data_IF_721660526884
#
_entry.id   IF_721660526884
#
_cell.length_a   1.000
_cell.length_b   1.000
_cell.length_c   1.000
_cell.angle_alpha   90.00
_cell.angle_beta   90.00
_cell.angle_gamma   90.00
#
_symmetry.space_group_name_H-M   'P 1'
#
loop_
_entity.id
_entity.type
_entity.pdbx_description
1 polymer ?
#
# COMPACT_ATOMS: atom_id res chain seq x y z
N UNK A 1 -19.97 -10.53 20.45
CA UNK A 1 -21.75 -9.79 21.64
C UNK A 1 -21.44 -8.78 21.69
N UNK A 2 -20.21 -8.04 23.05
CA UNK A 2 -20.07 -7.23 23.04
C UNK A 2 -19.10 -5.90 22.15
N UNK A 3 -18.02 -6.73 21.23
CA UNK A 3 -17.68 -5.72 20.46
C UNK A 3 -18.88 -4.97 19.34
N UNK A 4 -19.75 -6.16 19.15
CA UNK A 4 -21.16 -5.50 18.48
C UNK A 4 -22.05 -4.84 18.62
N UNK A 5 -22.66 -4.78 20.15
CA UNK A 5 -22.80 -3.65 20.57
C UNK A 5 -21.98 -2.59 20.90
N UNK A 6 -20.94 -2.61 21.15
CA UNK A 6 -20.16 -1.39 21.47
C UNK A 6 -20.33 -0.46 20.54
N UNK A 7 -19.84 -0.21 19.01
CA UNK A 7 -20.18 0.06 17.59
C UNK A 7 -21.86 0.35 17.32
N UNK A 8 -22.71 -0.64 17.41
CA UNK A 8 -23.79 -0.33 17.22
C UNK A 8 -24.31 0.88 18.18
N UNK A 9 -23.93 1.25 19.59
CA UNK A 9 -24.22 2.16 20.26
C UNK A 9 -23.18 3.21 19.84
N UNK A 10 -22.51 3.11 19.24
CA UNK A 10 -21.30 4.23 18.87
C UNK A 10 -22.04 5.19 17.49
N UNK A 11 -22.01 3.81 16.53
CA UNK A 11 -22.42 4.70 14.84
C UNK A 11 -23.59 4.59 14.44
N UNK A 12 -24.75 3.64 15.09
CA UNK A 12 -26.02 3.69 15.11
C UNK A 12 -26.79 4.47 15.88
N UNK A 13 -26.62 4.36 16.95
CA UNK A 13 -27.04 4.89 18.32
C UNK A 13 -26.62 6.48 18.42
N UNK A 14 -25.56 6.32 18.07
CA UNK A 14 -24.81 7.46 18.81
C UNK A 14 -24.87 8.10 20.04
N UNK A 15 -25.04 6.99 21.26
CA UNK A 15 -25.58 6.44 22.34
C UNK A 15 -23.86 6.37 23.19
N UNK A 16 -22.69 7.20 22.85
CA UNK A 16 -21.51 7.35 23.43
C UNK A 16 -21.36 6.81 24.43
N UNK A 17 -22.06 6.70 25.71
CA UNK A 17 -21.73 6.20 27.09
C UNK A 17 -21.72 4.55 27.54
N UNK A 18 -23.39 4.13 26.15
CA UNK A 18 -23.50 2.78 26.40
C UNK A 18 -22.37 1.87 25.30
N UNK A 19 -21.94 2.69 24.39
CA UNK A 19 -20.75 2.32 23.94
C UNK A 19 -20.14 1.83 24.75
N UNK A 20 -18.90 2.72 25.03
CA UNK A 20 -18.08 2.87 26.56
C UNK A 20 -18.46 1.74 26.84
N UNK A 21 -19.31 1.45 27.83
CA UNK A 21 -19.64 0.11 28.42
C UNK A 21 -19.69 -1.14 28.25
N UNK A 22 -19.89 -1.06 27.10
CA UNK A 22 -20.02 -2.11 26.09
C UNK A 22 -18.67 -2.33 26.20
N UNK A 23 -17.95 -2.09 25.60
CA UNK A 23 -16.46 -1.75 24.69
C UNK A 23 -15.41 -2.18 26.25
N UNK A 24 -15.50 -1.87 27.49
CA UNK A 24 -14.85 -1.64 28.96
C UNK A 24 -15.46 -2.72 29.58
N UNK A 25 -16.59 -3.55 29.49
CA UNK A 25 -16.91 -4.41 29.49
C UNK A 25 -16.00 -5.96 28.67
N UNK A 26 -16.03 -5.83 27.57
CA UNK A 26 -15.63 -7.04 26.64
C UNK A 26 -14.31 -7.04 26.99
N UNK A 27 -13.05 -5.93 27.43
CA UNK A 27 -11.83 -5.64 27.43
C UNK A 27 -11.64 -6.37 29.09
N UNK A 28 -12.57 -6.27 30.12
CA UNK A 28 -12.35 -6.60 31.01
C UNK A 28 -12.81 -7.77 31.34
N UNK A 29 -14.16 -8.75 30.46
CA UNK A 29 -14.20 -9.74 30.52
C UNK A 29 -13.36 -10.78 29.86
N UNK A 30 -12.51 -10.09 29.13
CA UNK A 30 -12.25 -11.21 27.86
C UNK A 30 -10.54 -10.31 27.85
N UNK A 31 -9.74 -10.64 28.82
CA UNK A 31 -8.84 -9.53 28.26
C UNK A 31 -7.91 -9.52 27.47
N UNK A 32 -8.02 -10.96 27.08
CA UNK A 32 -6.64 -11.24 25.57
C UNK A 32 -7.80 -11.87 24.25
N UNK A 33 -8.83 -10.57 24.04
CA UNK A 33 -9.65 -10.32 23.22
C UNK A 33 -8.95 -10.33 21.85
N UNK A 34 -9.24 -11.07 20.63
CA UNK A 34 -9.13 -10.62 19.50
C UNK A 34 -9.19 -8.88 18.79
N UNK A 35 -10.48 -7.98 19.77
CA UNK A 35 -10.78 -7.02 19.19
C UNK A 35 -10.26 -6.38 20.64
N UNK A 36 -8.78 -6.50 20.81
CA UNK A 36 -8.31 -5.66 21.96
C UNK A 36 -7.87 -4.23 21.58
N UNK A 37 -7.14 -4.37 20.54
CA UNK A 37 -6.47 -3.28 20.03
C UNK A 37 -7.38 -2.52 18.97
N UNK A 38 -8.72 -3.29 18.51
CA UNK A 38 -9.74 -2.33 17.79
C UNK A 38 -10.79 -1.85 18.55
N UNK A 39 -10.75 -2.38 20.02
CA UNK A 39 -11.82 -1.64 20.86
C UNK A 39 -11.00 -0.62 21.86
N UNK A 40 -9.80 -0.93 22.09
CA UNK A 40 -9.36 0.69 22.87
C UNK A 40 -8.59 1.80 21.83
N UNK A 41 -8.73 1.53 20.77
CA UNK A 41 -9.10 2.78 19.81
C UNK A 41 -10.52 3.03 19.86
N UNK A 42 -11.26 2.24 19.32
CA UNK A 42 -12.24 2.54 19.75
C UNK A 42 -13.06 3.40 21.23
N UNK A 43 -12.43 3.05 22.13
CA UNK A 43 -12.48 3.53 23.74
C UNK A 43 -12.01 5.01 23.93
N UNK A 44 -10.67 5.08 23.01
CA UNK A 44 -10.22 6.55 22.32
C UNK A 44 -10.84 7.61 21.89
N UNK A 45 -11.49 7.16 20.90
CA UNK A 45 -12.10 8.08 20.24
C UNK A 45 -13.44 8.47 20.58
N UNK A 46 -14.06 7.98 21.62
CA UNK A 46 -15.43 7.96 22.31
C UNK A 46 -15.01 8.42 23.23
N UNK A 47 -13.99 9.01 23.98
CA UNK A 47 -13.64 9.46 25.14
C UNK A 47 -13.05 10.93 24.63
N UNK A 48 -11.97 10.77 23.65
CA UNK A 48 -12.07 12.32 22.70
C UNK A 48 -13.56 13.15 22.65
N UNK A 49 -14.79 12.62 22.09
CA UNK A 49 -15.58 12.73 21.26
C UNK A 49 -16.13 13.56 22.98
N UNK A 50 -16.28 12.72 24.10
CA UNK A 50 -16.87 13.46 25.27
C UNK A 50 -15.34 14.19 26.09
N UNK A 51 -14.72 14.68 25.06
CA UNK A 51 -13.71 15.39 26.34
C UNK A 51 -13.24 15.08 27.38
N UNK A 52 -13.40 13.59 27.20
CA UNK A 52 -12.60 12.92 28.36
C UNK A 52 -11.09 12.77 28.11
N UNK A 53 -10.76 13.91 28.02
CA UNK A 53 -8.76 14.05 27.85
C UNK A 53 -8.24 12.56 28.34
N UNK A 54 -7.68 12.80 29.31
CA UNK A 54 -6.77 11.75 30.77
C UNK A 54 -7.02 10.29 30.38
N UNK A 55 -8.06 9.84 30.24
CA UNK A 55 -8.90 8.43 29.40
C UNK A 55 -8.63 8.33 28.14
N UNK A 56 -8.74 8.92 27.42
CA UNK A 56 -8.36 9.09 26.15
C UNK A 56 -6.77 8.67 26.11
N UNK A 57 -6.19 9.64 26.56
CA UNK A 57 -4.63 9.80 26.75
C UNK A 57 -4.22 8.41 26.90
N UNK A 58 -4.96 7.76 27.92
CA UNK A 58 -4.46 6.35 28.73
C UNK A 58 -4.20 5.29 27.67
N UNK A 59 -5.46 4.97 26.67
CA UNK A 59 -5.77 3.95 25.55
C UNK A 59 -4.91 4.51 24.80
N UNK A 60 -4.51 6.00 24.40
CA UNK A 60 -3.69 6.14 22.84
C UNK A 60 -2.31 5.88 23.48
N UNK A 61 -2.14 5.99 24.85
CA UNK A 61 -0.43 5.42 25.24
C UNK A 61 -0.20 3.91 25.23
N UNK A 62 -1.28 3.24 25.75
CA UNK A 62 -1.27 1.84 25.94
C UNK A 62 -1.37 1.03 24.29
N UNK A 63 -2.26 1.76 23.54
CA UNK A 63 -1.78 1.13 21.98
C UNK A 63 -0.55 1.21 21.59
N UNK A 64 -0.18 2.19 21.29
CA UNK A 64 1.42 2.82 20.99
C UNK A 64 2.66 1.76 21.63
N UNK A 65 2.30 1.43 22.84
CA UNK A 65 3.14 0.85 23.87
C UNK A 65 3.17 -0.72 23.82
N UNK A 66 2.32 -0.93 23.18
CA UNK A 66 1.76 -2.59 23.37
C UNK A 66 1.88 -2.99 21.59
N UNK A 67 1.50 -2.22 20.96
CA UNK A 67 1.22 -2.49 19.06
C UNK A 67 1.69 -1.44 18.52
N UNK A 68 3.20 -1.37 18.58
CA UNK A 68 3.40 0.21 17.87
C UNK A 68 3.73 0.08 16.56
N UNK A 69 3.65 -1.08 16.09
CA UNK A 69 3.57 -1.68 14.63
C UNK A 69 2.34 -1.21 13.55
N UNK A 70 1.54 -1.18 14.32
CA UNK A 70 0.14 -1.78 14.21
C UNK A 70 -0.44 -0.26 13.25
N UNK A 71 -0.89 0.02 12.35
CA UNK A 71 -1.80 1.27 11.76
C UNK A 71 -2.52 1.63 12.85
N UNK A 72 -2.88 1.06 13.41
CA UNK A 72 -3.79 2.13 14.79
C UNK A 72 -2.86 3.44 15.98
N UNK A 73 -1.73 2.48 15.48
CA UNK A 73 -0.62 2.88 16.40
C UNK A 73 0.11 4.36 15.82
N UNK A 74 0.49 3.94 14.66
CA UNK A 74 0.80 5.13 13.14
C UNK A 74 -0.09 5.92 13.30
N UNK A 75 -1.47 6.18 13.54
CA UNK A 75 -2.25 6.96 13.05
C UNK A 75 -2.28 8.04 14.19
N UNK A 76 -2.32 6.77 15.54
CA UNK A 76 -2.22 7.64 16.60
C UNK A 76 -1.17 9.01 16.73
N UNK A 77 -0.21 8.24 16.43
CA UNK A 77 1.52 9.07 16.50
C UNK A 77 0.90 10.05 15.48
N UNK A 78 1.05 10.24 14.63
CA UNK A 78 0.54 11.04 13.37
C UNK A 78 -0.90 10.72 12.19
N UNK A 79 -1.95 11.77 12.64
CA UNK A 79 -2.93 11.40 11.80
C UNK A 79 -2.81 11.51 10.32
N UNK A 80 -1.71 12.31 10.05
CA UNK A 80 -1.66 11.90 8.71
C UNK A 80 -0.90 11.10 8.26
N UNK A 81 -0.18 10.28 9.25
CA UNK A 81 1.22 9.56 8.38
C UNK A 81 0.92 8.78 7.44
N UNK A 82 -0.05 8.12 7.21
CA UNK A 82 -0.10 7.47 5.68
C UNK A 82 -0.33 8.60 4.60
N UNK A 83 -0.99 9.57 4.65
CA UNK A 83 -1.00 10.76 4.02
C UNK A 83 0.17 11.38 2.99
N UNK A 84 1.18 11.43 4.09
CA UNK A 84 2.70 12.16 3.97
C UNK A 84 3.08 10.98 3.14
N UNK A 85 2.86 10.17 3.76
CA UNK A 85 3.78 8.34 3.33
C UNK A 85 3.62 8.10 2.02
N UNK A 86 1.86 8.74 1.43
CA UNK A 86 1.76 8.46 -0.31
C UNK A 86 2.34 9.61 -0.90
N UNK A 87 2.25 10.95 -0.48
CA UNK A 87 2.65 12.11 -0.64
C UNK A 87 3.86 11.77 -0.90
N UNK A 88 4.86 11.50 0.02
CA UNK A 88 6.42 11.80 -0.66
C UNK A 88 6.70 10.43 -1.56
N UNK A 89 5.77 9.43 -1.55
CA UNK A 89 5.87 8.23 -2.85
C UNK A 89 5.21 8.82 -4.20
N UNK A 90 4.14 9.28 -3.86
CA UNK A 90 3.57 9.91 -5.17
C UNK A 90 5.21 11.04 -6.04
N UNK A 91 5.72 11.68 -4.96
CA UNK A 91 6.71 12.99 -5.04
C UNK A 91 8.07 11.93 -5.93
N UNK A 92 8.03 11.27 -5.34
CA UNK A 92 9.65 9.99 -5.32
C UNK A 92 9.11 9.63 -6.79
N UNK A 93 7.92 8.92 -7.28
CA UNK A 93 7.79 8.37 -8.31
C UNK A 93 7.42 9.21 -9.58
N UNK A 94 6.81 10.75 -9.13
CA UNK A 94 6.91 11.58 -10.21
C UNK A 94 8.24 12.19 -11.02
N UNK A 95 9.09 12.23 -9.76
CA UNK A 95 10.77 12.81 -9.56
C UNK A 95 10.95 11.42 -10.55
N UNK A 96 11.10 10.36 -10.51
CA UNK A 96 11.23 9.11 -11.25
C UNK A 96 11.26 9.14 -12.40
N UNK A 97 9.99 9.61 -12.88
CA UNK A 97 9.54 9.30 -14.35
C UNK A 97 10.13 10.86 -15.08
N UNK A 98 10.16 11.83 -14.44
CA UNK A 98 11.22 13.11 -14.63
C UNK A 98 12.25 12.07 -15.35
N UNK A 99 13.22 11.80 -14.48
CA UNK A 99 14.38 11.45 -14.59
C UNK A 99 14.41 10.04 -15.69
N UNK A 100 13.30 9.06 -16.04
CA UNK A 100 13.22 8.11 -17.28
C UNK A 100 13.42 8.99 -18.27
N UNK A 101 12.36 10.06 -18.71
CA UNK A 101 12.29 10.51 -19.93
C UNK A 101 13.86 11.56 -19.94
N UNK A 102 14.46 11.92 -18.90
CA UNK A 102 16.27 12.67 -19.41
C UNK A 102 16.73 11.36 -19.74
N UNK A 103 16.33 10.34 -19.23
CA UNK A 103 17.22 8.72 -20.05
C UNK A 103 16.65 8.93 -21.04
N UNK A 104 15.57 8.82 -21.82
CA UNK A 104 14.95 8.59 -23.14
C UNK A 104 15.30 9.92 -23.83
N UNK A 105 15.52 11.16 -23.50
CA UNK A 105 16.00 12.26 -24.00
C UNK A 105 17.42 11.89 -24.07
N UNK A 106 18.31 11.21 -23.97
CA UNK A 106 19.88 11.27 -24.00
C UNK A 106 20.68 11.91 -22.95
N UNK A 107 20.06 12.69 -21.92
CA UNK A 107 20.08 13.65 -20.98
C UNK A 107 20.80 12.44 -19.57
N UNK A 108 22.10 12.15 -19.72
CA UNK A 108 22.63 10.85 -19.23
C UNK A 108 23.40 11.80 -17.89
N UNK A 109 23.80 12.67 -17.58
CA UNK A 109 24.35 13.57 -17.01
C UNK A 109 23.21 13.41 -15.43
N UNK A 110 22.56 14.03 -16.20
CA UNK A 110 20.72 14.74 -15.71
C UNK A 110 20.27 13.14 -14.60
N UNK A 111 20.34 12.17 -15.76
CA UNK A 111 19.68 10.94 -14.60
C UNK A 111 20.64 10.18 -13.77
N UNK A 112 22.26 10.63 -13.73
CA UNK A 112 22.73 10.26 -13.05
C UNK A 112 22.89 11.06 -11.60
N UNK A 113 22.82 12.52 -11.76
CA UNK A 113 22.27 13.22 -11.03
C UNK A 113 20.83 13.70 -10.14
N UNK A 114 20.06 13.10 -11.05
CA UNK A 114 18.78 12.85 -10.60
C UNK A 114 19.01 11.51 -9.58
N UNK A 115 19.44 10.69 -9.62
CA UNK A 115 19.73 9.39 -9.09
C UNK A 115 20.31 9.25 -7.55
N UNK A 116 21.19 10.14 -7.77
CA UNK A 116 21.86 10.65 -6.85
C UNK A 116 21.05 11.67 -5.93
N UNK A 117 20.63 12.32 -6.43
CA UNK A 117 19.40 13.31 -5.44
C UNK A 117 17.95 11.66 -5.00
N UNK A 118 17.51 11.67 -5.37
CA UNK A 118 16.36 10.32 -5.07
C UNK A 118 16.94 9.53 -4.16
N UNK A 119 18.32 9.30 -4.10
CA UNK A 119 18.84 8.28 -2.76
C UNK A 119 19.38 9.37 -1.56
N UNK A 120 18.69 10.52 -1.61
CA UNK A 120 19.28 11.52 -0.59
C UNK A 120 17.61 11.78 0.08
N UNK A 121 16.50 12.36 -1.02
CA UNK A 121 15.32 12.84 -0.80
C UNK A 121 14.40 11.70 -0.45
N UNK A 122 15.07 10.17 -0.82
CA UNK A 122 13.92 9.02 -0.57
C UNK A 122 14.55 7.79 0.08
N UNK A 123 15.16 7.93 1.06
CA UNK A 123 16.28 7.05 1.25
C UNK A 123 15.41 5.74 1.83
N UNK A 124 14.26 5.57 2.49
CA UNK A 124 13.56 4.72 2.66
C UNK A 124 12.46 3.75 1.36
N UNK A 125 12.75 4.32 0.27
CA UNK A 125 11.85 3.99 -0.68
C UNK A 125 12.75 2.87 -1.45
N UNK A 126 12.68 2.14 -1.12
CA UNK A 126 13.19 -0.02 -1.45
C UNK A 126 12.66 0.08 -2.97
N UNK A 127 11.60 0.31 -3.49
CA UNK A 127 10.92 -0.16 -5.16
C UNK A 127 11.54 1.07 -6.09
N UNK A 128 11.84 2.14 -5.79
CA UNK A 128 12.33 3.39 -6.58
C UNK A 128 13.47 3.44 -6.57
N UNK A 129 14.82 3.14 -5.51
CA UNK A 129 15.84 3.24 -5.29
C UNK A 129 17.16 2.22 -6.47
N UNK A 130 16.70 1.15 -6.37
CA UNK A 130 17.10 0.58 -7.28
C UNK A 130 16.89 0.67 -9.29
N UNK A 131 15.79 1.33 -9.20
CA UNK A 131 15.10 1.77 -10.42
C UNK A 131 16.42 3.00 -10.70
N UNK A 132 16.22 4.07 -10.37
CA UNK A 132 17.00 5.11 -10.20
C UNK A 132 18.72 4.63 -10.43
N UNK A 133 19.09 3.76 -9.75
CA UNK A 133 20.24 3.06 -9.26
C UNK A 133 20.68 2.40 -11.00
N UNK A 134 19.80 1.53 -11.18
CA UNK A 134 19.74 1.47 -13.05
C UNK A 134 19.96 2.04 -13.46
N UNK A 135 18.94 3.15 -13.97
CA UNK A 135 19.24 4.14 -15.03
C UNK A 135 20.38 5.04 -14.50
N UNK A 136 21.30 5.57 -13.62
CA UNK A 136 22.16 5.61 -13.03
C UNK A 136 23.44 5.03 -13.80
N UNK A 137 23.30 3.48 -13.61
CA UNK A 137 24.03 2.62 -14.13
C UNK A 137 24.57 2.27 -15.61
N UNK A 138 23.32 2.29 -16.17
CA UNK A 138 23.26 2.54 -17.66
C UNK A 138 23.74 3.90 -18.50
N UNK A 139 22.94 4.98 -17.76
CA UNK A 139 23.68 6.32 -18.07
C UNK A 139 24.95 6.53 -17.80
N UNK A 140 25.47 6.34 -17.12
CA UNK A 140 27.22 6.39 -16.75
C UNK A 140 28.01 5.47 -17.20
N UNK A 141 27.77 4.86 -18.18
CA UNK A 141 28.51 3.88 -19.28
C UNK A 141 28.93 5.00 -20.27
N UNK A 142 30.00 5.49 -20.65
CA UNK A 142 30.20 6.19 -21.83
C UNK A 142 30.64 5.28 -23.02
N UNK A 143 30.34 5.29 -24.15
CA UNK A 143 30.94 4.35 -25.07
C UNK A 143 32.06 3.76 -25.28
N UNK A 144 33.07 4.54 -24.45
CA UNK A 144 34.40 4.09 -23.95
C UNK A 144 34.96 3.55 -23.00
N UNK A 145 34.06 3.06 -21.90
CA UNK A 145 34.52 2.72 -20.36
C UNK A 145 33.31 1.58 -20.17
N UNK A 146 33.28 0.44 -20.30
CA UNK A 146 32.40 -0.79 -20.24
C UNK A 146 32.81 -1.24 -18.33
N UNK A 147 34.02 -0.73 -17.92
CA UNK A 147 34.27 -1.16 -16.70
C UNK A 147 33.23 -0.45 -15.30
N UNK A 148 33.14 0.66 -16.02
CA UNK A 148 32.12 1.58 -15.24
C UNK A 148 30.44 1.34 -14.64
N UNK A 149 30.07 0.82 -15.76
CA UNK A 149 28.52 0.48 -15.61
C UNK A 149 28.64 -0.82 -15.24
N UNK A 150 29.06 -1.75 -15.91
CA UNK A 150 29.70 -3.20 -15.21
C UNK A 150 29.96 -3.35 -13.32
N UNK A 151 30.86 -2.72 -12.69
CA UNK A 151 30.67 -1.73 -11.67
C UNK A 151 29.52 -1.26 -10.97
N UNK A 152 28.47 -0.39 -11.30
CA UNK A 152 27.43 -0.13 -10.98
C UNK A 152 26.17 -0.91 -10.79
N UNK A 153 26.34 -1.88 -11.99
CA UNK A 153 25.18 -2.85 -12.30
C UNK A 153 25.55 -4.03 -10.92
N UNK A 154 26.86 -4.21 -10.69
CA UNK A 154 27.00 -4.89 -10.06
C UNK A 154 26.67 -4.93 -8.93
N UNK A 155 26.94 -3.82 -8.49
CA UNK A 155 26.68 -3.32 -7.16
C UNK A 155 25.45 -2.87 -6.52
N UNK A 156 24.34 -2.78 -7.55
CA UNK A 156 23.37 -2.82 -7.73
C UNK A 156 22.70 -4.20 -7.45
N UNK A 157 22.81 -5.29 -7.82
CA UNK A 157 22.75 -6.43 -8.10
C UNK A 157 23.03 -6.75 -5.99
N UNK A 158 23.67 -6.75 -5.73
CA UNK A 158 24.30 -6.59 -4.48
C UNK A 158 23.49 -5.98 -3.79
N UNK A 159 23.16 -4.77 -3.77
CA UNK A 159 22.75 -4.09 -2.82
C UNK A 159 21.00 -4.28 -2.51
N UNK A 160 20.51 -4.73 -3.75
CA UNK A 160 19.27 -4.87 -4.25
C UNK A 160 18.19 -5.86 -4.54
N UNK A 161 19.25 -7.23 -4.07
CA UNK A 161 18.76 -8.80 -4.92
C UNK A 161 17.94 -9.16 -5.38
N UNK A 162 16.96 -8.33 -4.23
CA UNK A 162 15.41 -8.52 -4.78
C UNK A 162 14.69 -7.79 -5.48
N UNK A 163 15.04 -6.94 -6.32
CA UNK A 163 14.61 -5.78 -7.09
C UNK A 163 14.55 -6.22 -8.33
N UNK A 164 12.98 -5.71 -8.94
CA UNK A 164 12.58 -5.97 -10.35
C UNK A 164 13.44 -5.96 -11.27
N UNK A 165 14.76 -4.68 -11.16
CA UNK A 165 15.72 -4.64 -11.93
C UNK A 165 16.75 -5.61 -11.46
N UNK A 166 16.56 -6.43 -11.13
CA UNK A 166 18.21 -7.37 -10.73
C UNK A 166 18.57 -8.08 -11.70
N UNK A 167 17.64 -9.31 -12.22
CA UNK A 167 17.61 -9.90 -13.57
C UNK A 167 17.86 -8.97 -14.77
N UNK A 168 17.48 -8.31 -15.33
CA UNK A 168 18.25 -7.44 -16.17
C UNK A 168 19.31 -6.64 -16.10
N UNK A 169 19.71 -6.15 -14.98
CA UNK A 169 21.26 -6.06 -14.50
C UNK A 169 21.68 -7.39 -15.23
N UNK A 170 21.56 -8.21 -14.47
CA UNK A 170 22.18 -9.83 -14.54
C UNK A 170 22.61 -9.81 -16.20
N UNK A 171 21.38 -9.70 -16.72
CA UNK A 171 21.65 -10.05 -18.16
C UNK A 171 22.73 -9.32 -19.05
N UNK A 172 22.60 -7.99 -18.70
CA UNK A 172 23.42 -6.53 -19.15
C UNK A 172 24.98 -7.48 -19.14
N UNK A 173 25.22 -7.82 -17.62
CA UNK A 173 26.37 -8.20 -16.84
C UNK A 173 27.24 -9.36 -17.45
N UNK A 174 25.97 -10.31 -17.75
CA UNK A 174 26.51 -11.86 -18.60
C UNK A 174 26.89 -11.32 -20.00
N UNK A 175 26.40 -10.06 -20.63
CA UNK A 175 26.16 -9.92 -22.01
C UNK A 175 27.66 -8.85 -22.14
N UNK A 176 27.86 -8.21 -21.57
CA UNK A 176 29.23 -7.20 -21.64
C UNK A 176 29.93 -7.55 -22.02
N UNK A 177 30.85 -7.08 -23.39
CA UNK A 177 31.47 -7.37 -24.60
C UNK A 177 30.83 -8.12 -25.12
N UNK A 178 29.86 -8.80 -25.71
CA UNK A 178 29.21 -9.33 -27.46
C UNK A 178 28.65 -7.65 -27.57
N UNK A 179 28.90 -7.14 -28.95
CA UNK A 179 28.34 -6.19 -29.45
C UNK A 179 26.93 -5.73 -29.24
N UNK A 180 27.23 -4.32 -28.55
CA UNK A 180 26.44 -3.56 -27.96
C UNK A 180 25.49 -2.62 -29.12
N UNK A 181 24.72 -3.34 -29.98
CA UNK A 181 23.56 -2.52 -30.94
C UNK A 181 22.37 -2.73 -30.05
N UNK A 182 21.98 -1.57 -29.44
CA UNK A 182 20.67 -1.03 -28.77
C UNK A 182 20.37 -0.75 -29.99
N UNK A 183 18.93 -1.23 -31.10
CA UNK A 183 18.12 -0.52 -31.24
C UNK A 183 16.74 -1.12 -30.74
N UNK A 184 16.07 -0.91 -29.57
CA UNK A 184 14.81 -1.02 -28.89
C UNK A 184 13.80 0.45 -29.49
N UNK A 185 13.45 -0.41 -30.35
CA UNK A 185 12.04 0.28 -31.12
C UNK A 185 10.80 0.00 -30.16
N UNK A 186 10.44 0.92 -29.27
CA UNK A 186 9.19 0.77 -28.58
C UNK A 186 7.96 1.87 -29.43
N UNK A 187 6.96 1.16 -30.04
CA UNK A 187 6.04 2.09 -30.81
C UNK A 187 4.72 2.63 -29.92
N UNK A 188 4.70 3.90 -30.56
CA UNK A 188 4.06 4.42 -29.59
C UNK A 188 2.30 4.59 -30.01
N UNK A 189 1.40 4.71 -29.24
CA UNK A 189 -0.18 5.19 -29.59
C UNK A 189 -0.25 6.73 -29.63
N UNK A 190 -0.66 7.27 -30.40
CA UNK A 190 -0.97 9.08 -29.98
C UNK A 190 -1.27 9.85 -29.00
N UNK A 191 -1.03 10.80 -29.41
CA UNK A 191 -1.56 12.10 -28.44
C UNK A 191 -2.88 11.92 -27.25
N UNK A 192 -1.82 12.77 -26.20
CA UNK A 192 -2.74 13.24 -25.06
C UNK A 192 -3.87 14.42 -25.88
N UNK A 193 -5.19 14.68 -26.01
CA UNK A 193 -6.11 15.52 -25.83
C UNK A 193 -6.56 16.41 -24.62
N UNK A 194 -6.18 17.58 -24.42
CA UNK A 194 -6.68 18.22 -23.35
C UNK A 194 -7.69 17.97 -22.78
N UNK A 195 -8.21 17.44 -21.51
CA UNK A 195 -9.46 17.65 -20.62
C UNK A 195 -9.64 18.51 -19.64
N UNK A 196 -10.47 19.11 -19.93
CA UNK A 196 -10.97 20.10 -19.16
C UNK A 196 -11.49 19.23 -17.43
N UNK A 197 -11.16 20.30 -16.54
CA UNK A 197 -11.54 19.85 -15.07
C UNK A 197 -12.73 20.28 -14.78
N UNK A 198 -13.20 19.14 -14.45
CA UNK A 198 -14.56 19.21 -13.53
C UNK A 198 -14.58 19.54 -12.31
N UNK A 199 -15.03 19.73 -11.48
CA UNK A 199 -15.27 19.92 -10.12
C UNK A 199 -14.49 17.65 -9.46
N UNK A 200 -14.28 17.47 -8.29
CA UNK A 200 -13.92 16.37 -8.27
C UNK A 200 -15.10 15.55 -7.45
N UNK A 201 -15.91 14.72 -8.02
CA UNK A 201 -16.94 14.07 -7.92
C UNK A 201 -16.56 12.99 -7.02
N UNK A 202 -15.32 13.02 -6.28
CA UNK A 202 -15.14 11.97 -5.23
C UNK A 202 -14.04 12.41 -4.42
N UNK A 203 -14.05 12.01 -3.28
CA UNK A 203 -12.84 12.54 -2.06
C UNK A 203 -11.14 11.31 -2.56
N UNK A 204 -11.73 10.61 -3.62
CA UNK A 204 -10.83 9.91 -4.23
C UNK A 204 -10.01 10.00 -5.14
N UNK A 205 -8.04 9.98 -5.24
CA UNK A 205 -7.54 10.09 -6.18
C UNK A 205 -6.96 9.30 -7.25
N UNK A 206 -7.21 8.85 -8.68
CA UNK A 206 -6.83 8.48 -9.85
C UNK A 206 -5.56 8.94 -9.76
N UNK A 207 -4.53 8.02 -9.20
CA UNK A 207 -3.05 7.31 -9.72
C UNK A 207 -2.32 6.44 -9.84
N UNK A 208 -2.70 6.35 -11.57
CA UNK A 208 -1.88 4.71 -11.66
C UNK A 208 -0.72 4.23 -11.69
N UNK A 209 0.21 5.38 -11.02
CA UNK A 209 1.26 5.16 -11.22
C UNK A 209 1.75 4.81 -9.79
N UNK A 210 1.05 5.06 -8.84
CA UNK A 210 0.95 5.57 -7.42
C UNK A 210 1.00 3.87 -7.24
N UNK A 211 1.88 3.62 -5.82
CA UNK A 211 1.73 2.21 -5.60
C UNK A 211 0.43 1.70 -4.67
N UNK A 212 0.01 0.68 -4.74
CA UNK A 212 -1.05 0.32 -4.07
C UNK A 212 -1.32 -0.79 -3.11
N UNK A 213 -2.66 -1.11 -2.60
CA UNK A 213 -2.78 -2.39 -1.90
C UNK A 213 -3.85 -3.12 -2.42
N UNK A 214 -4.19 -4.36 -2.05
CA UNK A 214 -5.13 -5.16 -2.21
C UNK A 214 -6.24 -5.24 -0.97
N UNK A 215 -7.32 -4.13 -0.98
CA UNK A 215 -8.02 -4.33 0.43
C UNK A 215 -9.09 -5.53 0.31
N UNK A 216 -9.49 -6.27 0.79
CA UNK A 216 -10.73 -7.05 1.10
C UNK A 216 -11.02 -6.68 2.47
N UNK A 217 -12.42 -5.96 1.98
CA UNK A 217 -13.51 -6.18 3.50
C UNK A 217 -14.48 -7.46 3.25
N UNK A 218 -14.38 -7.79 4.81
CA UNK A 218 -14.67 -8.97 5.04
C UNK A 218 -15.86 -8.85 6.18
N UNK A 219 -17.58 -9.98 5.78
CA UNK A 219 -18.03 -9.39 7.12
C UNK A 219 -17.28 -10.41 8.34
N UNK A 220 -16.91 -9.77 9.54
CA UNK A 220 -16.60 -10.34 11.03
C UNK A 220 -17.05 -11.45 11.22
N UNK A 221 -18.45 -11.24 11.19
CA UNK A 221 -19.35 -12.81 11.55
C UNK A 221 -19.70 -14.00 10.97
N UNK A 222 -19.01 -13.76 9.46
CA UNK A 222 -19.07 -14.57 8.03
C UNK A 222 -18.37 -15.02 8.06
N UNK A 223 -16.78 -14.75 8.02
CA UNK A 223 -15.51 -14.68 7.44
C UNK A 223 -14.62 -15.22 8.71
N UNK A 224 -14.19 -16.19 8.54
CA UNK A 224 -12.75 -16.30 9.55
C UNK A 224 -11.65 -16.22 9.07
N UNK A 225 -11.00 -14.40 9.55
CA UNK A 225 -9.81 -14.07 8.95
C UNK A 225 -8.34 -14.32 9.39
N UNK A 226 -8.02 -15.44 10.19
CA UNK A 226 -7.06 -16.47 10.58
C UNK A 226 -6.79 -17.28 9.13
N UNK A 227 -7.78 -18.10 9.08
CA UNK A 227 -8.16 -19.34 7.93
C UNK A 227 -7.50 -18.32 6.67
N UNK A 228 -8.71 -16.96 6.67
CA UNK A 228 -8.20 -16.27 5.16
C UNK A 228 -7.14 -15.86 4.73
N UNK A 229 -6.76 -15.19 5.83
CA UNK A 229 -4.64 -14.83 5.78
C UNK A 229 -3.59 -16.12 6.14
N UNK A 230 -3.92 -16.97 6.41
CA UNK A 230 -3.10 -18.19 5.76
C UNK A 230 -3.48 -18.34 4.16
N UNK A 231 -4.77 -18.76 3.93
CA UNK A 231 -4.87 -18.70 2.95
C UNK A 231 -4.47 -17.86 1.71
N UNK A 232 -4.57 -16.88 2.31
CA UNK A 232 -3.85 -15.39 1.24
C UNK A 232 -2.24 -15.96 1.20
N UNK A 233 -1.86 -16.49 2.52
CA UNK A 233 -0.23 -16.23 2.84
C UNK A 233 -0.08 -17.79 1.24
N UNK A 234 -0.53 -18.65 1.81
CA UNK A 234 -0.18 -19.43 0.90
C UNK A 234 -0.30 -19.42 -0.78
N UNK A 235 -1.48 -18.81 -1.04
CA UNK A 235 -2.06 -18.05 -2.44
C UNK A 235 -0.72 -16.90 -2.65
N UNK A 236 -0.11 -16.07 -1.77
CA UNK A 236 1.23 -15.09 -2.30
C UNK A 236 2.36 -16.03 -3.04
N UNK A 237 2.32 -17.20 -2.12
CA UNK A 237 3.90 -17.95 -2.11
C UNK A 237 3.45 -18.29 -3.21
N UNK A 238 2.65 -18.88 -3.81
CA UNK A 238 2.73 -19.72 -5.23
C UNK A 238 2.78 -18.99 -6.11
N UNK A 239 1.75 -17.85 -6.36
CA UNK A 239 1.36 -17.26 -7.48
C UNK A 239 2.11 -15.80 -7.85
N UNK A 240 2.67 -15.79 -6.25
CA UNK A 240 3.39 -14.04 -6.37
C UNK A 240 4.80 -14.28 -5.59
N UNK A 241 5.44 -15.40 -5.65
CA UNK A 241 6.90 -15.77 -5.20
C UNK A 241 7.78 -14.82 -4.84
N UNK A 242 7.59 -14.00 -6.18
CA UNK A 242 9.02 -13.00 -6.57
C UNK A 242 9.01 -11.82 -5.78
N UNK A 243 7.49 -11.61 -5.29
CA UNK A 243 7.26 -10.30 -4.56
C UNK A 243 6.82 -10.46 -2.76
N UNK A 244 7.53 -10.21 -1.73
CA UNK A 244 6.97 -9.77 -0.46
C UNK A 244 6.31 -9.19 -0.02
N UNK A 245 5.12 -9.78 0.02
CA UNK A 245 3.62 -9.12 -0.13
C UNK A 245 3.27 -9.68 1.66
N UNK A 246 3.10 -8.09 1.99
CA UNK A 246 2.78 -8.02 3.56
C UNK A 246 0.98 -8.44 3.65
N UNK A 247 0.74 -9.56 4.52
CA UNK A 247 -0.94 -9.50 4.40
C UNK A 247 -1.22 -8.88 6.60
N UNK A 248 -1.84 -7.69 6.18
CA UNK A 248 -2.39 -7.06 6.98
C UNK A 248 -4.16 -6.72 7.66
N UNK A 249 -4.70 -7.05 8.76
CA UNK A 249 -5.41 -7.18 9.23
C UNK A 249 -6.06 -6.30 10.16
N UNK A 250 -7.21 -5.28 10.40
CA UNK A 250 -7.44 -4.68 10.99
C UNK A 250 -9.47 -4.71 11.24
N UNK A 251 -9.83 -4.07 12.16
CA UNK A 251 -11.76 -4.48 12.73
C UNK A 251 -11.36 -2.69 11.85
N UNK A 252 -12.00 -3.07 10.14
CA UNK A 252 -13.04 -1.77 10.12
C UNK A 252 -14.45 -1.24 10.70
N UNK A 253 -14.55 -2.09 11.31
CA UNK A 253 -15.82 -1.59 11.89
C UNK A 253 -17.01 -2.79 12.77
N UNK A 254 -17.85 -3.06 12.82
CA UNK A 254 -18.61 -4.17 13.69
C UNK A 254 -18.68 -5.02 13.20
N UNK A 255 -19.35 -4.97 11.96
CA UNK A 255 -19.71 -5.93 10.62
C UNK A 255 -18.48 -6.43 9.96
N UNK A 256 -17.63 -6.06 9.96
CA UNK A 256 -16.43 -5.69 9.01
C UNK A 256 -15.11 -5.81 9.28
N UNK A 257 -14.34 -6.70 8.88
CA UNK A 257 -12.68 -6.38 8.86
C UNK A 257 -12.22 -6.32 7.58
N UNK A 258 -11.27 -5.32 8.02
CA UNK A 258 -10.35 -5.04 6.25
C UNK A 258 -9.12 -5.84 6.33
N UNK A 259 -8.86 -6.62 5.70
CA UNK A 259 -7.45 -7.28 5.55
C UNK A 259 -6.82 -6.81 4.19
N UNK A 260 -5.74 -6.36 4.26
CA UNK A 260 -5.32 -5.82 3.22
C UNK A 260 -3.72 -6.59 2.82
N UNK A 261 -3.46 -6.68 1.58
CA UNK A 261 -2.46 -6.92 0.47
C UNK A 261 -1.83 -6.16 0.23
N UNK A 262 -0.10 -6.01 0.11
CA UNK A 262 0.23 -5.32 -0.56
C UNK A 262 2.14 -4.81 -0.25
N UNK A 263 1.88 -3.56 -1.08
CA UNK A 263 2.85 -3.01 -1.27
C UNK A 263 3.06 -3.28 -3.31
N UNK A 264 2.57 -3.43 -3.24
CA UNK A 264 2.70 -2.82 -4.94
C UNK A 264 3.07 -1.91 -5.90
N UNK A 265 3.98 -2.40 -6.77
CA UNK A 265 4.41 -0.70 -7.45
C UNK A 265 3.76 -0.21 -7.81
N UNK A 266 2.63 -0.69 -8.37
CA UNK A 266 1.73 1.02 -9.20
C UNK A 266 0.30 -0.02 -9.12
N UNK A 267 -0.87 0.66 -9.80
CA UNK A 267 -2.34 0.55 -10.42
C UNK A 267 -2.36 -1.30 -10.70
N UNK A 268 -1.67 -1.34 -11.95
CA UNK A 268 -1.56 -2.56 -12.95
C UNK A 268 -1.03 -3.96 -11.94
N UNK A 269 0.46 -3.61 -11.59
CA UNK A 269 0.45 -4.79 -10.67
C UNK A 269 -0.51 -5.28 -9.29
N UNK A 270 -1.06 -4.39 -9.18
CA UNK A 270 -2.39 -4.66 -7.69
C UNK A 270 -3.45 -5.04 -8.60
N UNK A 271 -3.84 -4.49 -9.77
CA UNK A 271 -5.67 -5.15 -10.72
C UNK A 271 -4.67 -6.88 -11.15
N UNK A 272 -3.63 -6.92 -11.73
CA UNK A 272 -3.30 -8.06 -11.58
C UNK A 272 -3.45 -9.38 -10.42
N UNK A 273 -2.99 -8.63 -8.93
CA UNK A 273 -3.12 -9.60 -8.09
C UNK A 273 -4.75 -9.61 -7.97
N UNK A 274 -5.26 -8.25 -8.33
CA UNK A 274 -6.93 -8.80 -7.37
C UNK A 274 -7.58 -9.58 -8.51
N UNK A 275 -7.26 -9.70 -10.01
CA UNK A 275 -7.49 -10.76 -10.79
C UNK A 275 -7.29 -11.88 -10.46
N UNK A 276 -6.44 -12.36 -10.57
CA UNK A 276 -6.28 -13.39 -10.21
C UNK A 276 -6.90 -14.10 -8.84
N UNK A 277 -6.75 -13.06 -7.86
CA UNK A 277 -7.40 -13.24 -6.58
C UNK A 277 -9.19 -13.16 -6.51
N UNK A 278 -9.39 -12.64 -7.46
CA UNK A 278 -10.91 -12.89 -7.43
C UNK A 278 -11.21 -14.57 -8.00
N UNK A 279 -10.57 -15.02 -8.79
CA UNK A 279 -10.94 -16.21 -9.57
C UNK A 279 -9.93 -17.75 -8.53
N UNK A 280 -9.48 -17.14 -7.51
CA UNK A 280 -9.12 -18.11 -6.46
C UNK A 280 -10.14 -18.96 -6.19
N UNK A 281 -10.68 -19.97 -6.25
CA UNK A 281 -11.36 -20.85 -5.39
C UNK A 281 -10.50 -21.05 -3.98
N UNK A 282 -9.76 -21.33 -4.18
CA UNK A 282 -8.48 -21.83 -2.26
C UNK A 282 -8.59 -20.34 -1.90
N UNK A 283 -8.77 -19.33 -2.35
CA UNK A 283 -8.68 -18.13 -1.34
C UNK A 283 -9.76 -17.82 -0.93
N UNK A 284 -10.69 -17.81 -2.20
CA UNK A 284 -12.27 -17.32 -1.60
C UNK A 284 -13.46 -18.31 -1.87
N UNK A 285 -13.40 -19.81 -1.95
CA UNK A 285 -13.96 -20.66 -1.75
C UNK A 285 -14.50 -20.61 -0.52
N UNK A 286 -15.83 -21.35 -0.72
CA UNK A 286 -16.47 -21.03 0.69
C UNK A 286 -16.90 -20.29 1.24
N UNK A 287 -16.94 -18.86 1.00
CA UNK A 287 -16.75 -17.60 1.16
C UNK A 287 -18.34 -17.20 0.47
N UNK A 288 -19.36 -16.65 0.55
CA UNK A 288 -20.43 -16.10 -0.10
C UNK A 288 -19.80 -14.92 -0.68
N UNK A 289 -20.15 -14.30 -2.06
CA UNK A 289 -19.80 -13.27 -2.78
C UNK A 289 -20.44 -12.19 -1.70
N UNK A 290 -21.43 -11.75 -1.40
CA UNK A 290 -22.16 -10.80 -0.52
C UNK A 290 -21.50 -10.55 1.26
N UNK A 291 -20.33 -11.68 1.40
CA UNK A 291 -19.84 -11.55 2.88
C UNK A 291 -18.47 -10.87 2.40
N UNK A 292 -18.11 -10.59 1.56
CA UNK A 292 -17.06 -10.12 1.29
C UNK A 292 -16.60 -9.35 -0.09
N UNK A 293 -16.06 -8.14 -0.30
CA UNK A 293 -15.64 -7.12 -1.26
C UNK A 293 -13.98 -7.29 -1.15
N UNK A 294 -13.83 -7.00 -2.85
CA UNK A 294 -12.37 -7.22 -3.04
C UNK A 294 -11.91 -5.84 -4.21
N UNK A 295 -10.79 -4.83 -3.67
CA UNK A 295 -10.44 -3.75 -4.05
C UNK A 295 -8.87 -3.31 -4.32
N UNK A 296 -8.46 -2.86 -5.40
CA UNK A 296 -7.59 -2.24 -5.23
C UNK A 296 -7.04 -0.80 -4.69
N UNK A 297 -6.91 -0.29 -3.79
CA UNK A 297 -6.12 0.67 -3.29
C UNK A 297 -4.91 1.42 -3.36
N UNK A 298 -4.70 2.51 -4.16
CA UNK A 298 -3.77 3.36 -3.44
C UNK A 298 -3.48 3.81 -1.92
N UNK A 299 -1.98 3.99 -2.07
CA UNK A 299 -1.73 4.49 -0.64
C UNK A 299 -1.83 6.15 0.00
N UNK A 300 -2.40 6.76 -1.08
CA UNK A 300 -3.24 7.81 -1.20
C UNK A 300 -4.95 7.89 -0.63
N UNK A 301 -5.17 6.62 -1.27
CA UNK A 301 -6.87 6.41 -0.82
C UNK A 301 -6.92 5.91 0.36
N UNK A 302 -6.12 4.87 0.69
CA UNK A 302 -6.41 4.37 1.72
C UNK A 302 -6.61 4.52 3.36
N UNK A 303 -6.27 6.28 3.64
CA UNK A 303 -6.25 6.81 4.21
C UNK A 303 -8.13 7.55 4.91
N UNK A 304 -8.05 8.06 3.68
CA UNK A 304 -10.01 8.71 2.83
C UNK A 304 -10.65 7.49 3.26
N UNK A 305 -10.67 6.19 2.75
CA UNK A 305 -11.29 4.92 3.05
C UNK A 305 -11.35 4.75 3.97
N UNK A 306 -10.21 4.77 4.81
CA UNK A 306 -10.32 3.84 6.46
C UNK A 306 -11.15 5.10 6.83
N UNK A 307 -11.03 6.28 7.13
CA UNK A 307 -11.77 7.22 7.57
C UNK A 307 -13.27 7.28 7.52
N UNK A 308 -13.36 7.26 6.18
CA UNK A 308 -15.30 7.02 5.80
C UNK A 308 -15.79 5.86 5.88
N UNK A 309 -14.80 4.93 5.70
CA UNK A 309 -15.53 3.67 5.70
C UNK A 309 -16.91 3.39 4.64
N UNK A 310 -16.71 3.99 3.62
CA UNK A 310 -17.96 4.11 2.84
C UNK A 310 -17.42 2.97 1.87
N UNK A 311 -17.13 2.19 1.66
CA UNK A 311 -17.27 0.38 0.58
C UNK A 311 -17.93 0.80 -0.22
N UNK A 312 -19.18 1.40 -0.39
CA UNK A 312 -19.89 1.88 -1.92
C UNK A 312 -19.33 3.08 -2.13
N UNK A 313 -18.99 4.08 -2.21
CA UNK A 313 -18.42 5.13 -2.21
C UNK A 313 -16.95 4.84 -3.11
N UNK A 314 -16.19 4.14 -2.19
CA UNK A 314 -15.32 3.66 -2.87
C UNK A 314 -15.33 2.82 -4.17
N UNK A 315 -16.01 2.06 -4.27
CA UNK A 315 -16.24 0.94 -5.37
C UNK A 315 -16.51 1.41 -6.58
N UNK A 316 -17.85 2.97 -6.34
CA UNK A 316 -18.37 3.95 -7.08
C UNK A 316 -17.12 4.72 -8.09
N UNK A 317 -15.91 4.70 -7.44
CA UNK A 317 -15.00 5.42 -7.55
C UNK A 317 -13.50 4.14 -8.70
N UNK A 318 -13.79 3.32 -7.94
CA UNK A 318 -13.13 2.51 -8.28
C UNK A 318 -13.72 1.66 -10.17
N UNK A 319 -14.51 1.73 -10.14
CA UNK A 319 -15.47 1.59 -11.15
C UNK A 319 -15.97 2.51 -12.51
N UNK A 320 -14.81 3.78 -12.35
CA UNK A 320 -15.15 4.48 -12.90
C UNK A 320 -13.33 4.71 -13.63
N UNK A 321 -12.65 4.25 -13.06
CA UNK A 321 -11.14 4.15 -13.34
C UNK A 321 -10.83 3.46 -14.70
N UNK A 322 -10.24 4.01 -15.56
CA UNK A 322 -9.82 3.53 -16.98
C UNK A 322 -9.24 1.73 -17.31
#
# INVERSE_FOLDING_TARGET
>A
AFNNLGFIYMERLKDKPKAIDAYQSLNERYPENQYRLPSWYSLYKLHTALNQTEIAENYKNRIIAEFPDSDYAQVLLDPEFFVKKAQARNESEEFYERTYEAYKAGQYFRVVMNADRAAKLYPSDTALLPRFAFLSAVSSGRPEVVDSMAVALDRLVKTYPESSVAPLANDILRNIGKTYELAVELEMPPDAEEESIEEPKSPYIDNAKSQYMVMLVCNSSRVRIDPLKVRLSDFNKREFSIVSLMIKSLILDNENTLVTVGNFENRAAAVDYFEVLQESDYVLGGIKKTDYSVYPISLSNYPIFYRNKNIDEYKRFWEQLP
#
